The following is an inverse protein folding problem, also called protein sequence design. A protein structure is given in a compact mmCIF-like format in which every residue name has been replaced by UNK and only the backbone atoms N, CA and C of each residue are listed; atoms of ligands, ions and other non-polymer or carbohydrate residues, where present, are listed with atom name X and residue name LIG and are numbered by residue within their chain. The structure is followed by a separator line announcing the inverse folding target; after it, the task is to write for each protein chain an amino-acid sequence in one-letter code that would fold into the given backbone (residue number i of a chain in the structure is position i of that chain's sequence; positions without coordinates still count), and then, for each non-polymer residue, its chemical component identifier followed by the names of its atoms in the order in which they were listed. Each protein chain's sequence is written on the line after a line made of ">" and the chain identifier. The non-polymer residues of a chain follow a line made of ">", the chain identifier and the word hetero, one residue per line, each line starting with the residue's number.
data_IF_911073532961
#
_entry.id   IF_911073532961
#
_cell.length_a   1.000
_cell.length_b   1.000
_cell.length_c   1.000
_cell.angle_alpha   90.00
_cell.angle_beta   90.00
_cell.angle_gamma   90.00
#
_symmetry.space_group_name_H-M   'P 1'
#
loop_
_entity.id
_entity.type
_entity.pdbx_description
1 polymer ?
#
# COMPACT_ATOMS: atom_id res chain seq x y z
N UNK A 1 25.43 -6.66 4.78
CA UNK A 1 24.77 -6.24 3.15
C UNK A 1 23.15 -6.89 3.19
N UNK A 2 22.34 -5.97 3.59
CA UNK A 2 21.16 -5.62 3.74
C UNK A 2 20.59 -5.97 2.63
N UNK A 3 19.90 -7.24 1.97
CA UNK A 3 18.93 -7.43 1.21
C UNK A 3 17.53 -7.05 1.29
N UNK A 4 17.58 -5.83 0.85
CA UNK A 4 16.08 -5.05 1.02
C UNK A 4 15.24 -5.42 -0.19
N UNK A 5 14.98 -6.13 0.07
CA UNK A 5 13.46 -7.06 -1.34
C UNK A 5 12.86 -5.56 -1.06
N UNK A 6 12.47 -5.75 -2.71
CA UNK A 6 11.16 -4.94 -2.53
C UNK A 6 9.77 -5.59 -2.66
N UNK A 7 9.11 -6.05 -2.20
CA UNK A 7 8.04 -6.56 -2.47
C UNK A 7 6.80 -5.69 -3.14
N UNK A 8 6.28 -6.57 -4.55
CA UNK A 8 5.49 -5.94 -5.17
C UNK A 8 3.84 -6.39 -4.79
N UNK A 9 3.01 -5.84 -4.41
CA UNK A 9 1.45 -6.35 -4.01
C UNK A 9 0.22 -5.25 -4.55
N UNK A 10 -0.18 -6.13 -5.75
CA UNK A 10 -1.73 -5.43 -5.18
C UNK A 10 -2.71 -5.33 -4.77
N UNK A 11 -3.52 -3.96 -4.86
CA UNK A 11 -4.49 -3.85 -4.05
C UNK A 11 -5.28 -2.30 -4.45
N UNK A 12 -6.08 -2.21 -3.86
CA UNK A 12 -7.35 -1.46 -4.45
C UNK A 12 -7.66 -0.36 -3.33
N UNK A 13 -7.14 1.01 -4.26
CA UNK A 13 -7.46 2.48 -3.70
C UNK A 13 -8.92 2.23 -2.76
N UNK A 14 -9.20 2.95 -1.63
CA UNK A 14 -9.84 2.49 -1.16
C UNK A 14 -10.59 4.45 -0.67
N UNK A 15 -9.67 4.60 -0.58
CA UNK A 15 -9.91 6.55 -0.29
C UNK A 15 -8.51 7.62 -0.60
N UNK A 16 -8.35 8.34 -0.86
CA UNK A 16 -7.52 9.19 -1.42
C UNK A 16 -7.96 10.47 0.10
N UNK A 17 -6.11 10.91 -0.15
CA UNK A 17 -6.38 11.60 1.26
C UNK A 17 -5.15 12.80 0.62
N UNK A 18 -5.78 14.08 1.39
CA UNK A 18 -5.39 15.29 1.32
C UNK A 18 -3.63 15.50 1.01
N UNK A 19 -3.23 14.70 1.38
CA UNK A 19 -1.41 15.01 1.47
C UNK A 19 -0.53 13.95 0.07
N UNK A 20 -1.33 13.75 -0.88
CA UNK A 20 -1.17 12.71 -2.10
C UNK A 20 -0.89 11.15 -1.58
N UNK A 21 -1.62 10.97 -0.59
CA UNK A 21 -1.29 9.61 0.18
C UNK A 21 -2.49 8.88 -0.51
N UNK A 22 -2.87 7.30 -0.13
CA UNK A 22 -3.95 6.79 -0.82
C UNK A 22 -3.73 5.58 0.10
N UNK A 23 -4.98 5.32 0.95
CA UNK A 23 -5.86 4.09 1.61
C UNK A 23 -5.37 3.60 0.76
N UNK A 24 -4.76 2.64 0.35
CA UNK A 24 -5.00 1.09 0.00
C UNK A 24 -5.11 0.01 0.49
N UNK A 25 -6.31 -1.05 -0.07
CA UNK A 25 -6.70 -2.32 0.94
C UNK A 25 -6.33 -3.37 -0.23
N UNK A 26 -5.17 -4.22 0.96
CA UNK A 26 -4.80 -5.23 0.31
C UNK A 26 -5.53 -6.14 -0.04
N UNK A 27 -5.29 -7.60 -0.54
CA UNK A 27 -6.52 -8.58 -0.96
C UNK A 27 -6.46 -9.52 0.39
N UNK A 28 -5.44 -9.55 1.12
CA UNK A 28 -5.00 -10.17 2.64
C UNK A 28 -6.10 -9.33 3.77
N UNK A 29 -6.63 -8.34 3.50
CA UNK A 29 -7.27 -7.43 4.47
C UNK A 29 -6.64 -6.38 5.20
N UNK A 30 -5.48 -6.51 4.92
CA UNK A 30 -4.61 -5.34 5.73
C UNK A 30 -4.76 -4.09 4.74
N UNK A 31 -5.19 -2.93 5.33
CA UNK A 31 -5.26 -1.54 4.68
C UNK A 31 -3.51 -0.36 4.71
N UNK A 32 -2.74 -0.39 4.09
CA UNK A 32 -1.55 0.28 3.81
C UNK A 32 -2.02 1.89 3.38
N UNK A 33 -1.21 2.94 4.33
CA UNK A 33 -1.17 4.31 3.23
C UNK A 33 0.44 4.14 2.03
N UNK A 34 -0.71 4.04 1.32
CA UNK A 34 0.46 4.48 0.15
C UNK A 34 0.93 6.18 -0.75
#
# INVERSE_FOLDING_TARGET
>A
MSKTGVIEVEGIVTEALPNTTFKVQLENGHTILA
#
